data_IF_544686843637
#
_entry.id   IF_544686843637
#
_cell.length_a   1.000
_cell.length_b   1.000
_cell.length_c   1.000
_cell.angle_alpha   90.00
_cell.angle_beta   90.00
_cell.angle_gamma   90.00
#
_symmetry.space_group_name_H-M   'P 1'
#
loop_
_entity.id
_entity.type
_entity.pdbx_description
1 polymer ?
#
# COMPACT_ATOMS: atom_id res chain seq x y z
N UNK A 1 -10.92 -22.71 3.53
CA UNK A 1 -11.58 -21.71 2.59
C UNK A 1 -11.12 -22.16 1.20
N UNK A 2 -11.91 -21.81 -0.19
CA UNK A 2 -11.43 -22.37 -1.55
C UNK A 2 -10.33 -22.02 -1.90
N UNK A 3 -9.77 -22.32 -2.91
CA UNK A 3 -8.30 -21.06 -3.60
C UNK A 3 -8.69 -19.83 -4.05
N UNK A 4 -10.25 -20.01 -5.02
CA UNK A 4 -10.76 -19.10 -5.53
C UNK A 4 -11.66 -17.75 -4.63
N UNK A 5 -12.17 -18.19 -3.63
CA UNK A 5 -13.18 -17.68 -2.85
C UNK A 5 -11.86 -16.59 -2.14
N UNK A 6 -10.63 -17.05 -1.62
CA UNK A 6 -9.45 -16.61 -0.84
C UNK A 6 -9.30 -15.42 -1.82
N UNK A 7 -8.57 -15.78 -3.12
CA UNK A 7 -8.59 -14.67 -4.16
C UNK A 7 -9.12 -13.81 -4.12
N UNK A 8 -10.38 -13.91 -4.37
CA UNK A 8 -11.34 -13.17 -4.73
C UNK A 8 -11.71 -12.18 -3.07
N UNK A 9 -11.42 -12.62 -2.56
CA UNK A 9 -11.35 -11.81 -1.10
C UNK A 9 -10.45 -10.90 -1.08
N UNK A 10 -9.02 -11.32 -1.74
CA UNK A 10 -7.78 -10.56 -1.53
C UNK A 10 -8.20 -9.06 -2.53
N UNK A 11 -8.48 -9.85 -3.53
CA UNK A 11 -8.61 -8.56 -4.70
C UNK A 11 -9.80 -7.56 -3.95
N UNK A 12 -10.39 -7.86 -3.39
CA UNK A 12 -11.60 -6.81 -3.05
C UNK A 12 -10.80 -5.81 -1.55
N UNK A 13 -10.20 -7.09 -0.59
CA UNK A 13 -9.35 -6.51 0.14
C UNK A 13 -8.37 -5.42 -0.26
N UNK A 14 -7.63 -5.76 -1.40
CA UNK A 14 -6.68 -4.69 -1.95
C UNK A 14 -6.87 -3.76 -2.10
N UNK A 15 -8.09 -3.91 -3.25
CA UNK A 15 -9.21 -2.48 -3.22
C UNK A 15 -9.41 -1.69 -2.48
N UNK A 16 -10.01 -2.33 -1.33
CA UNK A 16 -10.23 -1.35 -0.03
C UNK A 16 -9.01 -1.02 0.77
N UNK A 17 -7.96 -1.23 0.66
CA UNK A 17 -6.90 -1.17 0.88
C UNK A 17 -6.36 0.24 0.54
N UNK A 18 -6.36 0.01 -0.90
CA UNK A 18 -5.77 0.94 -1.97
C UNK A 18 -6.63 2.96 -1.71
N UNK A 19 -7.79 2.51 -1.39
CA UNK A 19 -8.86 3.58 -1.17
C UNK A 19 -8.56 4.12 0.25
N UNK A 20 -8.29 3.52 1.04
CA UNK A 20 -7.89 3.63 2.51
C UNK A 20 -6.58 4.32 2.66
N UNK A 21 -5.61 3.72 1.75
CA UNK A 21 -4.43 4.49 1.55
C UNK A 21 -4.48 6.21 1.24
N UNK A 22 -5.03 6.41 0.41
CA UNK A 22 -5.37 7.48 -0.29
C UNK A 22 -6.30 8.53 0.89
N UNK A 23 -7.26 7.87 1.16
CA UNK A 23 -8.05 9.20 2.04
C UNK A 23 -7.36 9.13 3.59
N UNK A 24 -6.59 8.29 3.97
CA UNK A 24 -5.44 8.29 5.24
C UNK A 24 -4.26 9.19 4.68
N UNK A 25 -3.83 9.40 3.25
CA UNK A 25 -3.06 10.15 2.27
C UNK A 25 -3.52 11.87 2.40
N UNK A 26 -4.85 12.02 2.13
CA UNK A 26 -5.49 13.23 2.55
C UNK A 26 -5.62 13.86 3.61
N UNK A 27 -6.17 12.92 4.34
CA UNK A 27 -6.17 13.48 5.75
C UNK A 27 -5.09 13.80 6.24
N UNK A 28 -3.43 13.69 6.05
CA UNK A 28 -1.75 13.75 6.77
C UNK A 28 -2.30 14.87 5.20
N UNK A 29 -2.37 15.43 4.57
CA UNK A 29 -2.12 16.51 3.73
C UNK A 29 -2.61 17.70 4.29
N UNK A 30 -4.15 17.54 4.53
CA UNK A 30 -4.65 18.77 5.18
C UNK A 30 -4.50 19.12 6.59
N UNK A 31 -3.81 17.88 7.74
CA UNK A 31 -2.53 18.66 8.81
C UNK A 31 -1.83 19.03 8.28
N UNK A 32 -1.00 18.73 7.57
CA UNK A 32 0.41 19.19 6.74
C UNK A 32 -0.30 20.96 6.34
N UNK A 33 -1.23 20.70 5.81
CA UNK A 33 -1.65 22.25 5.63
C UNK A 33 -1.83 23.40 6.46
N UNK A 34 -2.94 22.83 7.61
CA UNK A 34 -3.50 23.34 9.28
C UNK A 34 -2.37 23.66 9.89
N UNK A 35 -1.61 22.26 10.26
CA UNK A 35 -0.33 22.66 11.46
C UNK A 35 0.84 22.47 11.16
N UNK A 36 1.05 22.70 9.87
CA UNK A 36 2.54 22.34 9.20
C UNK A 36 3.57 21.16 9.29
N UNK A 37 2.60 19.86 9.40
CA UNK A 37 3.49 18.76 9.39
C UNK A 37 2.49 17.78 9.66
N UNK A 38 2.68 16.19 9.39
CA UNK A 38 2.07 15.10 9.09
C UNK A 38 2.18 14.86 10.74
N UNK A 39 1.16 14.81 11.57
CA UNK A 39 1.26 13.81 12.79
C UNK A 39 1.34 12.49 12.80
N UNK A 40 2.82 12.12 13.78
CA UNK A 40 3.30 10.70 13.69
C UNK A 40 2.67 9.67 13.55
N UNK A 41 0.91 9.04 14.63
CA UNK A 41 -0.40 8.84 14.13
C UNK A 41 -0.58 8.30 12.47
N UNK A 42 -0.44 9.60 12.56
CA UNK A 42 -1.18 9.54 10.61
C UNK A 42 -0.01 8.49 9.56
N UNK A 43 1.39 9.21 9.84
CA UNK A 43 1.84 8.97 9.04
C UNK A 43 2.72 6.95 9.35
N UNK A 44 2.91 6.91 10.62
CA UNK A 44 2.64 5.22 11.32
C UNK A 44 1.90 4.44 10.45
N UNK A 45 0.95 4.64 10.38
CA UNK A 45 -0.57 4.52 9.54
C UNK A 45 -0.43 4.26 8.18
N UNK A 46 -0.50 5.21 7.25
CA UNK A 46 0.17 5.09 6.10
C UNK A 46 1.56 4.12 5.92
N UNK A 47 2.27 4.12 6.63
CA UNK A 47 3.48 3.58 6.70
C UNK A 47 3.00 1.59 6.76
N UNK A 48 2.14 1.35 7.88
CA UNK A 48 1.33 0.18 8.22
C UNK A 48 0.94 -0.31 7.01
N UNK A 49 -0.15 0.82 6.35
CA UNK A 49 -1.34 0.02 4.96
C UNK A 49 -0.81 -0.46 3.76
N UNK A 50 0.65 0.75 3.87
CA UNK A 50 1.41 0.48 2.23
C UNK A 50 2.19 -1.19 2.92
N UNK A 51 2.77 -1.45 3.83
CA UNK A 51 3.17 -2.39 4.15
C UNK A 51 2.52 -3.96 4.00
N UNK A 52 1.10 -3.46 4.74
CA UNK A 52 0.24 -4.47 4.29
C UNK A 52 -0.33 -4.49 3.16
N UNK A 53 -0.47 -3.66 1.96
CA UNK A 53 -1.06 -4.12 0.81
C UNK A 53 0.15 -4.69 -0.07
N UNK A 54 1.58 -4.41 0.56
CA UNK A 54 2.69 -4.78 -0.36
C UNK A 54 2.72 -6.29 -0.11
N UNK A 55 2.27 -6.77 1.46
CA UNK A 55 2.49 -8.57 1.53
C UNK A 55 0.84 -8.68 0.83
N UNK A 56 0.00 -8.36 0.69
CA UNK A 56 -1.02 -9.13 0.05
C UNK A 56 -1.11 -9.02 -1.62
N UNK A 57 -0.43 -8.53 -1.98
CA UNK A 57 -0.16 -7.98 -3.16
C UNK A 57 1.29 -9.55 -3.88
N UNK A 58 1.77 -9.68 -2.95
CA UNK A 58 2.27 -10.87 -2.69
C UNK A 58 1.68 -12.22 -2.49
N UNK A 59 0.94 -12.22 -1.73
CA UNK A 59 0.26 -13.36 -1.25
C UNK A 59 -1.31 -13.87 -2.73
N UNK A 60 -1.52 -12.42 -3.28
CA UNK A 60 -2.14 -12.28 -4.56
C UNK A 60 -1.06 -13.23 -6.03
N UNK A 61 -0.14 -12.61 -6.29
CA UNK A 61 1.08 -13.14 -7.04
C UNK A 61 1.38 -15.08 -6.82
N UNK A 62 1.19 -15.23 -5.53
CA UNK A 62 1.13 -16.52 -5.38
C UNK A 62 0.14 -17.44 -5.43
N UNK A 63 -0.67 -16.96 -5.77
CA UNK A 63 -2.12 -17.51 -5.86
C UNK A 63 -2.70 -17.30 -7.23
N UNK A 64 -2.86 -16.65 -7.84
CA UNK A 64 -3.17 -16.38 -9.05
C UNK A 64 -1.45 -16.25 -10.37
N UNK A 65 -1.75 -17.36 -10.57
CA UNK A 65 -0.33 -17.86 -11.96
C UNK A 65 -0.97 -17.06 -13.38
N UNK A 66 -1.53 -16.21 -13.50
CA UNK A 66 -1.77 -16.19 -14.92
C UNK A 66 -1.43 -14.62 -14.73
N UNK A 67 -1.79 -13.82 -13.68
CA UNK A 67 -1.61 -12.38 -13.38
C UNK A 67 -0.50 -12.54 -12.55
N UNK A 68 0.38 -13.36 -11.91
CA UNK A 68 1.49 -13.09 -10.94
C UNK A 68 2.17 -12.05 -12.23
N UNK A 69 2.69 -12.19 -13.15
CA UNK A 69 3.60 -10.95 -13.77
C UNK A 69 3.25 -9.55 -13.05
N UNK A 70 1.78 -9.35 -13.64
CA UNK A 70 1.07 -7.92 -13.10
C UNK A 70 0.98 -7.29 -11.55
N UNK A 71 1.02 -8.45 -10.97
CA UNK A 71 1.21 -8.65 -9.54
C UNK A 71 3.08 -8.00 -8.94
N UNK A 72 3.70 -8.87 -9.42
CA UNK A 72 4.62 -8.41 -9.35
C UNK A 72 4.65 -7.04 -9.74
N UNK A 73 4.94 -6.56 -10.90
CA UNK A 73 5.19 -5.27 -11.81
C UNK A 73 4.72 -4.12 -10.65
N UNK A 74 3.24 -4.50 -10.29
CA UNK A 74 2.52 -3.30 -9.35
C UNK A 74 3.40 -3.54 -7.80
N UNK A 75 3.71 -3.94 -7.17
CA UNK A 75 5.05 -4.87 -6.02
C UNK A 75 5.91 -3.83 -6.15
N UNK A 76 6.65 -4.04 -7.42
CA UNK A 76 7.74 -2.95 -7.76
C UNK A 76 7.96 -1.55 -7.90
N UNK A 77 6.57 -1.58 -8.44
CA UNK A 77 6.59 0.17 -8.60
C UNK A 77 6.10 0.89 -7.07
N UNK A 78 5.04 -0.18 -6.61
CA UNK A 78 5.13 0.51 -4.86
C UNK A 78 6.36 0.39 -4.14
N UNK A 79 7.29 -0.53 -3.89
CA UNK A 79 8.35 -0.44 -3.78
C UNK A 79 9.20 0.46 -4.40
N UNK A 80 9.18 0.83 -5.42
CA UNK A 80 10.22 2.07 -6.41
C UNK A 80 9.50 3.40 -5.51
N UNK A 81 8.35 3.86 -5.18
CA UNK A 81 7.61 4.90 -4.53
C UNK A 81 8.29 5.30 -3.66
N UNK A 82 8.45 4.08 -2.75
CA UNK A 82 8.30 3.53 -0.97
C UNK A 82 9.85 4.32 -1.02
N UNK A 83 10.77 3.69 -2.19
CA UNK A 83 12.45 4.31 -1.96
C UNK A 83 12.91 5.36 -1.92
N UNK A 84 12.02 5.95 -3.73
CA UNK A 84 11.71 7.62 -4.11
C UNK A 84 11.82 8.36 -2.40
N UNK A 85 10.63 7.64 -1.81
CA UNK A 85 10.22 8.59 -0.80
C UNK A 85 11.18 8.60 0.51
N UNK A 86 11.79 7.44 0.55
CA UNK A 86 12.87 7.02 1.78
C UNK A 86 13.91 7.94 1.52
N UNK A 87 14.74 8.13 0.49
CA UNK A 87 15.64 8.58 -0.33
C UNK A 87 15.67 10.06 -0.27
N UNK A 88 14.54 10.71 -0.61
CA UNK A 88 13.81 12.31 -0.21
C UNK A 88 14.07 12.59 1.33
N UNK A 89 13.85 11.78 2.33
CA UNK A 89 13.79 12.24 3.06
C UNK A 89 15.34 12.05 4.30
N UNK A 90 16.01 11.83 3.20
CA UNK A 90 17.58 10.97 3.45
C UNK A 90 18.12 10.41 5.05
N UNK A 91 16.75 9.16 4.62
CA UNK A 91 17.16 8.23 5.87
C UNK A 91 17.67 6.66 4.98
N UNK A 92 18.25 7.04 3.52
CA UNK A 92 18.75 6.07 2.85
C UNK A 92 19.33 6.85 1.69
#
# INVERSE_FOLDING_TARGET
>A
MNKEKLKNLLEKLTLFLTFLIVVVTWIGRIKKTNIGYVPSSIRNLQIILVLFTMAEILLLTYLDKKKNALYLSIFYIIMAVVYIAFKGAGRI
#
